data_IF_456921831161
#
_entry.id   IF_456921831161
#
_cell.length_a   1.000
_cell.length_b   1.000
_cell.length_c   1.000
_cell.angle_alpha   90.00
_cell.angle_beta   90.00
_cell.angle_gamma   90.00
#
_symmetry.space_group_name_H-M   'P 1'
#
loop_
_entity.id
_entity.type
_entity.pdbx_description
1 polymer ?
#
# COMPACT_ATOMS: atom_id res chain seq x y z
N UNK A 1 -17.43 36.03 -15.11
CA UNK A 1 -16.10 35.28 -15.29
C UNK A 1 -15.27 35.00 -13.85
N UNK A 2 -15.34 33.81 -13.45
CA UNK A 2 -14.86 33.43 -12.09
C UNK A 2 -13.18 33.16 -12.50
N UNK A 3 -12.71 33.65 -11.58
CA UNK A 3 -11.52 33.60 -11.70
C UNK A 3 -10.35 32.42 -11.31
N UNK A 4 -10.33 31.11 -11.96
CA UNK A 4 -9.82 30.26 -11.43
C UNK A 4 -8.25 30.07 -11.18
N UNK A 5 -7.94 29.21 -10.42
CA UNK A 5 -6.21 29.59 -9.93
C UNK A 5 -5.91 28.45 -9.60
N UNK A 6 -4.59 28.15 -10.04
CA UNK A 6 -3.73 26.34 -10.04
C UNK A 6 -2.62 26.57 -9.79
N UNK A 7 -2.90 25.69 -8.63
CA UNK A 7 -1.67 25.56 -7.65
C UNK A 7 -1.23 23.84 -7.60
N UNK A 8 -0.21 23.73 -7.92
CA UNK A 8 0.64 22.17 -8.07
C UNK A 8 1.47 21.75 -7.02
N UNK A 9 0.89 20.29 -6.85
CA UNK A 9 1.81 19.78 -5.64
C UNK A 9 0.56 17.77 -5.98
N UNK A 10 1.51 17.11 -5.89
CA UNK A 10 1.26 15.52 -5.21
C UNK A 10 0.00 15.32 -5.24
N UNK A 11 -0.90 15.68 -4.54
CA UNK A 11 -2.60 15.95 -4.78
C UNK A 11 -3.00 17.03 -6.15
N UNK A 12 -3.46 16.91 -6.96
CA UNK A 12 -3.75 17.77 -8.22
C UNK A 12 -4.83 18.77 -7.67
N UNK A 13 -5.05 19.59 -6.94
CA UNK A 13 -6.26 20.73 -7.37
C UNK A 13 -6.07 21.37 -8.77
N UNK A 14 -7.21 20.85 -9.38
CA UNK A 14 -7.00 21.34 -10.73
C UNK A 14 -7.80 22.53 -10.34
N UNK A 15 -8.31 23.12 -9.77
CA UNK A 15 -8.86 24.45 -9.68
C UNK A 15 -9.91 24.52 -8.64
N UNK A 16 -10.18 25.63 -7.99
CA UNK A 16 -11.20 26.24 -7.18
C UNK A 16 -11.78 27.17 -7.78
N UNK A 17 -13.21 27.52 -7.04
CA UNK A 17 -14.47 28.32 -7.44
C UNK A 17 -15.20 28.62 -6.17
N UNK A 18 -15.26 30.09 -6.39
CA UNK A 18 -15.88 30.75 -4.91
C UNK A 18 -17.00 31.18 -5.88
N UNK A 19 -18.18 30.39 -5.19
CA UNK A 19 -19.28 31.38 -5.41
C UNK A 19 -19.42 32.37 -5.02
N UNK A 20 -20.07 33.56 -5.59
CA UNK A 20 -19.98 34.91 -5.59
C UNK A 20 -21.70 35.64 -5.41
N UNK A 21 -22.81 34.77 -5.65
CA UNK A 21 -24.09 34.65 -5.35
C UNK A 21 -23.69 35.42 -3.68
N UNK A 22 -24.79 36.04 -3.98
CA UNK A 22 -25.14 37.30 -2.74
C UNK A 22 -24.90 36.53 -1.36
N UNK A 23 -24.85 35.85 -0.71
CA UNK A 23 -24.73 34.58 0.06
C UNK A 23 -24.00 35.31 1.13
N UNK A 24 -23.65 35.98 2.30
CA UNK A 24 -22.96 36.06 3.48
C UNK A 24 -21.58 34.65 3.97
N UNK A 25 -22.18 33.74 3.08
CA UNK A 25 -21.24 32.57 3.19
C UNK A 25 -20.05 32.05 1.82
N UNK A 26 -19.34 32.50 2.11
CA UNK A 26 -18.05 32.57 1.02
C UNK A 26 -18.11 30.81 0.82
N UNK A 27 -18.85 30.51 -0.27
CA UNK A 27 -18.76 28.57 -0.60
C UNK A 27 -17.50 28.51 -1.83
N UNK A 28 -16.52 27.88 -1.29
CA UNK A 28 -15.17 27.29 -2.45
C UNK A 28 -15.60 25.96 -2.67
N UNK A 29 -15.56 25.62 -4.40
CA UNK A 29 -15.69 24.37 -4.76
C UNK A 29 -13.99 24.45 -5.13
N UNK A 30 -13.36 23.13 -5.13
CA UNK A 30 -12.57 22.58 -5.27
C UNK A 30 -12.51 21.22 -6.89
N UNK A 31 -11.91 21.50 -7.37
CA UNK A 31 -11.87 20.09 -8.20
C UNK A 31 -10.77 19.58 -8.17
N UNK A 32 -10.79 18.17 -8.18
CA UNK A 32 -9.65 17.59 -7.86
C UNK A 32 -9.37 16.16 -8.73
N UNK A 33 -8.38 15.48 -9.18
CA UNK A 33 -7.95 14.35 -9.79
C UNK A 33 -9.32 13.03 -9.53
N UNK A 34 -9.86 12.46 -10.86
CA UNK A 34 -10.82 11.52 -10.36
C UNK A 34 -9.78 10.21 -9.93
N UNK A 35 -9.89 10.10 -8.82
CA UNK A 35 -9.51 8.25 -8.94
C UNK A 35 -10.70 7.37 -8.25
N UNK A 36 -10.31 6.19 -8.69
CA UNK A 36 -11.03 5.34 -8.21
C UNK A 36 -10.77 4.57 -7.41
N UNK A 37 -12.11 4.30 -6.35
CA UNK A 37 -12.24 4.07 -4.87
C UNK A 37 -11.94 2.31 -4.56
N UNK A 38 -11.07 2.60 -3.20
CA UNK A 38 -10.45 1.32 -2.91
C UNK A 38 -11.69 -0.05 -2.07
N UNK A 39 -12.20 -0.38 -3.27
CA UNK A 39 -13.07 -1.92 -3.13
C UNK A 39 -12.34 -2.71 -2.07
N UNK A 40 -12.35 -3.18 -0.97
CA UNK A 40 -11.30 -4.17 -0.02
C UNK A 40 -11.80 -5.71 -0.59
N UNK A 41 -13.24 -5.88 -1.07
CA UNK A 41 -13.40 -7.34 -1.63
C UNK A 41 -12.31 -7.13 -3.19
N UNK A 42 -12.48 -6.51 -4.10
CA UNK A 42 -11.72 -6.00 -5.26
C UNK A 42 -9.75 -6.56 -4.97
N UNK A 43 -9.63 -5.69 -3.97
CA UNK A 43 -8.38 -5.55 -3.56
C UNK A 43 -7.58 -6.95 -3.51
N UNK A 44 -8.63 -7.94 -2.41
CA UNK A 44 -8.15 -9.51 -2.06
C UNK A 44 -8.11 -10.10 -3.12
N UNK A 45 -8.40 -9.72 -4.08
CA UNK A 45 -8.48 -10.85 -5.23
C UNK A 45 -7.67 -10.36 -6.22
N UNK A 46 -6.97 -8.97 -5.92
CA UNK A 46 -5.58 -8.73 -6.69
C UNK A 46 -4.51 -9.42 -6.01
N UNK A 47 -3.64 -9.63 -7.31
CA UNK A 47 -2.15 -10.03 -7.09
C UNK A 47 -1.57 -9.72 -5.69
N UNK A 48 -1.03 -10.14 -5.28
CA UNK A 48 0.35 -9.95 -4.00
C UNK A 48 1.02 -8.49 -3.85
N UNK A 49 1.86 -8.41 -5.09
CA UNK A 49 2.49 -7.24 -5.61
C UNK A 49 2.15 -6.61 -5.94
N UNK A 50 0.44 -6.26 -6.45
CA UNK A 50 -0.71 -5.07 -6.79
C UNK A 50 -0.74 -4.67 -4.81
N UNK A 51 -0.99 -5.41 -4.12
CA UNK A 51 -1.76 -5.15 -2.70
C UNK A 51 -0.48 -4.58 -2.27
N UNK A 52 0.86 -4.84 -2.11
CA UNK A 52 2.16 -4.15 -1.61
C UNK A 52 2.75 -2.98 -2.49
N UNK A 53 2.25 -3.20 -3.67
CA UNK A 53 2.14 -2.20 -4.04
C UNK A 53 1.42 -0.56 -3.01
N UNK A 54 0.21 -0.73 -3.34
CA UNK A 54 -0.75 0.30 -2.31
C UNK A 54 0.06 0.24 -0.37
N UNK A 55 -0.05 -0.67 0.10
CA UNK A 55 0.38 -0.41 1.09
C UNK A 55 1.63 0.42 1.04
N UNK A 56 2.77 0.32 0.37
CA UNK A 56 3.74 0.99 0.04
C UNK A 56 3.46 2.89 -0.06
N UNK A 57 2.38 2.55 -1.04
CA UNK A 57 2.10 3.94 -1.49
C UNK A 57 0.97 4.81 -0.35
N UNK A 58 0.38 4.00 0.13
CA UNK A 58 0.07 4.34 2.03
C UNK A 58 1.17 5.09 2.99
N UNK A 59 2.31 3.85 2.95
CA UNK A 59 3.59 4.30 3.88
C UNK A 59 4.21 5.23 3.51
N UNK A 60 4.47 5.35 1.88
CA UNK A 60 4.71 7.28 1.56
C UNK A 60 3.87 8.16 1.36
N UNK A 61 2.89 7.91 1.79
CA UNK A 61 1.66 9.41 2.16
C UNK A 61 1.76 9.59 3.52
N UNK A 62 2.09 8.84 4.60
CA UNK A 62 1.76 8.79 6.00
C UNK A 62 3.93 9.63 6.23
N UNK A 63 4.61 8.81 5.81
CA UNK A 63 5.93 9.54 5.56
C UNK A 63 5.85 11.34 5.38
N UNK A 64 5.05 11.63 4.30
CA UNK A 64 5.16 12.87 3.68
C UNK A 64 4.20 13.71 4.93
N UNK A 65 2.74 12.75 5.49
CA UNK A 65 2.43 13.86 6.39
C UNK A 65 3.06 13.77 7.62
N UNK A 66 3.64 13.11 8.34
CA UNK A 66 4.04 12.88 9.42
C UNK A 66 5.62 14.22 9.34
N UNK A 67 5.90 14.17 8.10
CA UNK A 67 7.14 15.37 8.10
C UNK A 67 7.11 16.20 6.98
N UNK A 68 5.47 17.16 7.29
CA UNK A 68 4.83 18.08 6.30
C UNK A 68 5.23 19.59 6.94
N UNK A 69 5.80 20.09 6.21
CA UNK A 69 6.14 21.96 6.19
C UNK A 69 4.92 22.40 7.56
N UNK A 70 3.97 22.08 7.41
CA UNK A 70 2.94 22.63 8.63
C UNK A 70 3.12 21.79 9.68
N UNK A 71 3.56 20.88 9.78
CA UNK A 71 3.35 20.25 10.85
C UNK A 71 3.14 18.70 10.47
N UNK A 72 3.19 18.19 11.65
CA UNK A 72 2.91 16.17 11.39
C UNK A 72 1.14 16.47 11.90
N UNK A 73 0.73 15.86 10.50
CA UNK A 73 -0.47 16.26 10.01
C UNK A 73 -1.50 14.20 10.60
N UNK A 74 -2.23 14.40 10.85
CA UNK A 74 -3.61 13.54 11.36
C UNK A 74 -4.11 13.27 10.13
N UNK A 75 -5.02 12.12 9.90
CA UNK A 75 -6.16 11.96 9.29
C UNK A 75 -6.89 11.64 9.85
N UNK A 76 -8.41 12.48 10.38
CA UNK A 76 -9.42 11.95 11.61
C UNK A 76 -10.38 11.54 11.01
N UNK A 77 -10.57 11.45 9.79
CA UNK A 77 -11.40 10.09 9.00
C UNK A 77 -10.31 9.43 8.20
N UNK A 78 -9.82 8.14 9.03
CA UNK A 78 -9.02 7.16 8.32
C UNK A 78 -9.40 6.19 8.19
N UNK A 79 -10.28 6.31 6.80
CA UNK A 79 -11.16 4.96 6.52
C UNK A 79 -10.69 4.61 5.08
N UNK A 80 -10.88 3.17 4.80
CA UNK A 80 -10.63 3.02 2.99
C UNK A 80 -11.28 3.87 2.41
N UNK A 81 -12.71 4.17 2.22
CA UNK A 81 -13.43 4.87 1.53
C UNK A 81 -12.65 6.36 1.07
N UNK A 82 -12.11 6.65 2.09
CA UNK A 82 -11.12 7.90 1.99
C UNK A 82 -10.15 7.86 0.85
N UNK A 83 -9.52 6.89 0.33
CA UNK A 83 -8.46 6.67 -0.22
C UNK A 83 -8.75 6.47 -1.61
N UNK A 84 -8.09 6.97 -3.03
CA UNK A 84 -8.49 6.36 -4.02
C UNK A 84 -7.02 5.92 -4.76
N UNK A 85 -7.09 5.06 -5.78
CA UNK A 85 -6.20 5.08 -6.58
C UNK A 85 -6.39 5.80 -8.14
N UNK A 86 -4.97 6.35 -8.38
CA UNK A 86 -5.00 7.33 -9.65
C UNK A 86 -3.54 6.96 -10.20
N UNK A 87 -3.56 6.87 -11.35
CA UNK A 87 -2.63 6.17 -11.80
C UNK A 87 -1.03 5.74 -11.28
N UNK A 88 -1.77 4.28 -10.55
CA UNK A 88 -1.46 3.39 -9.54
C UNK A 88 -0.57 3.95 -8.55
N UNK A 89 -0.97 5.17 -7.75
CA UNK A 89 -0.74 5.75 -6.72
C UNK A 89 -1.92 5.70 -6.20
N UNK A 90 -1.64 5.16 -4.18
CA UNK A 90 -2.75 6.16 -3.33
C UNK A 90 -2.56 7.19 -3.38
N UNK A 91 -3.74 8.36 -2.78
CA UNK A 91 -4.37 9.37 -2.96
C UNK A 91 -5.39 9.51 -1.64
N UNK A 92 -5.11 10.68 -0.88
CA UNK A 92 -6.40 10.96 0.17
C UNK A 92 -7.56 11.66 -0.96
N UNK A 93 -8.61 11.64 -0.80
CA UNK A 93 -9.63 12.07 -1.47
C UNK A 93 -9.92 13.57 -0.69
N UNK A 94 -10.40 13.19 0.62
CA UNK A 94 -10.57 14.83 1.37
C UNK A 94 -9.79 14.83 2.49
N UNK A 95 -9.30 16.42 2.45
CA UNK A 95 -8.13 17.15 3.41
C UNK A 95 -9.02 17.58 4.13
N UNK A 96 -10.34 17.82 4.09
CA UNK A 96 -11.17 18.63 5.71
C UNK A 96 -10.83 17.95 6.58
N UNK A 97 -11.08 16.59 6.69
CA UNK A 97 -11.16 16.37 8.44
C UNK A 97 -9.60 16.03 8.41
N UNK A 98 -8.42 16.81 7.78
CA UNK A 98 -6.96 16.83 8.73
C UNK A 98 -6.66 17.60 9.39
N UNK A 99 -5.77 17.69 10.35
CA UNK A 99 -5.01 18.62 11.45
C UNK A 99 -4.00 18.24 11.54
N UNK A 100 -3.34 19.75 11.92
CA UNK A 100 -1.58 19.70 12.56
C UNK A 100 -1.63 19.46 14.40
N UNK A 101 -2.97 19.84 14.67
CA UNK A 101 -2.87 19.62 16.37
C UNK A 101 -2.26 18.72 16.61
N UNK A 102 -1.00 18.85 17.47
CA UNK A 102 -0.49 18.18 18.44
C UNK A 102 -1.34 18.09 19.49
N UNK A 103 -2.05 16.26 20.82
CA UNK A 103 -2.40 16.91 21.27
C UNK A 103 -1.75 17.26 22.31
N UNK A 104 -2.64 18.43 23.21
CA UNK A 104 -1.76 19.23 24.58
C UNK A 104 -1.65 18.41 25.96
N UNK A 105 -0.36 18.20 26.72
CA UNK A 105 -0.15 17.70 28.26
C UNK A 105 0.36 18.38 29.21
N UNK A 106 0.36 17.54 30.24
CA UNK A 106 0.96 17.90 31.19
C UNK A 106 1.86 17.07 31.81
N UNK A 107 0.86 15.75 32.04
CA UNK A 107 2.32 14.46 32.13
C UNK A 107 2.19 13.38 31.07
N UNK A 108 3.04 12.73 30.95
CA UNK A 108 2.94 11.33 30.21
C UNK A 108 1.56 10.75 30.21
N UNK A 109 0.66 10.98 31.32
CA UNK A 109 -0.67 9.64 31.09
C UNK A 109 -1.52 10.51 30.52
N UNK A 110 -1.36 12.17 30.12
CA UNK A 110 -2.21 12.78 29.47
C UNK A 110 -1.79 12.24 27.91
N UNK A 111 -0.76 11.56 27.34
CA UNK A 111 -0.40 11.46 26.15
C UNK A 111 -0.64 9.42 25.71
N UNK A 112 -2.35 9.31 26.29
CA UNK A 112 -2.32 7.98 25.67
C UNK A 112 -3.19 8.15 24.39
N UNK A 113 -2.64 7.12 23.58
CA UNK A 113 -3.51 7.37 22.33
C UNK A 113 -4.40 5.85 22.24
N UNK A 114 -5.76 6.01 22.37
CA UNK A 114 -7.02 5.01 22.82
C UNK A 114 -7.46 4.35 21.24
N UNK A 115 -7.46 3.28 21.33
CA UNK A 115 -8.36 2.27 20.21
C UNK A 115 -9.23 1.62 20.89
N UNK A 116 -9.96 0.84 20.00
CA UNK A 116 -11.09 0.34 20.67
C UNK A 116 -10.56 -1.19 21.49
N UNK A 117 -9.22 -1.99 21.16
CA UNK A 117 -8.62 -3.07 21.80
C UNK A 117 -6.95 -3.14 21.76
N UNK A 118 -6.84 -1.52 21.86
CA UNK A 118 -5.68 -1.21 22.26
C UNK A 118 -5.43 0.32 22.71
N UNK A 119 -4.10 0.36 23.71
CA UNK A 119 -4.18 1.33 24.07
C UNK A 119 -2.43 2.02 23.93
N UNK A 120 -1.66 2.92 24.20
CA UNK A 120 -0.61 3.17 23.45
C UNK A 120 0.28 4.46 24.31
N UNK A 121 0.21 4.50 25.29
CA UNK A 121 1.12 5.57 26.09
C UNK A 121 2.21 5.99 25.33
N UNK A 122 1.77 7.02 25.39
CA UNK A 122 3.07 8.51 24.85
C UNK A 122 4.10 9.10 25.84
N UNK A 123 4.53 9.92 25.60
CA UNK A 123 5.83 10.99 26.26
C UNK A 123 4.97 12.31 25.93
N UNK A 124 4.59 12.99 27.02
CA UNK A 124 4.60 14.81 27.14
C UNK A 124 6.22 15.11 26.91
N UNK A 125 5.96 16.13 25.69
CA UNK A 125 7.08 16.90 25.66
C UNK A 125 7.51 18.11 26.57
N UNK A 126 8.77 18.57 26.61
CA UNK A 126 9.01 19.63 27.48
C UNK A 126 8.19 20.95 26.86
N UNK A 127 7.36 21.23 25.87
CA UNK A 127 6.48 22.29 25.46
C UNK A 127 5.19 22.21 25.69
N UNK A 128 4.68 20.96 26.53
CA UNK A 128 3.47 20.66 26.70
C UNK A 128 2.40 20.00 25.61
N UNK A 129 3.53 18.90 24.78
CA UNK A 129 2.49 18.61 23.40
C UNK A 129 3.16 17.01 23.60
N UNK A 130 2.34 16.18 23.57
CA UNK A 130 2.26 14.71 22.96
C UNK A 130 3.01 14.70 21.38
N UNK A 131 4.10 13.78 21.63
CA UNK A 131 5.56 14.29 20.43
C UNK A 131 4.82 12.87 19.78
N UNK A 132 4.70 13.25 18.33
CA UNK A 132 4.76 11.86 17.24
C UNK A 132 3.08 11.09 17.76
N UNK A 133 1.83 11.66 18.20
CA UNK A 133 0.78 11.29 18.75
C UNK A 133 0.04 11.34 17.35
N UNK A 134 0.01 12.16 15.92
CA UNK A 134 -0.34 12.10 14.96
C UNK A 134 -0.17 10.91 13.84
N UNK A 135 1.62 11.60 14.19
CA UNK A 135 1.90 10.10 12.84
C UNK A 135 1.62 8.52 13.85
N UNK A 136 1.56 8.12 14.23
CA UNK A 136 1.77 7.08 15.52
C UNK A 136 -0.40 6.50 15.18
N UNK A 137 -0.99 7.38 15.19
CA UNK A 137 -2.45 7.33 15.15
C UNK A 137 -2.87 7.25 13.79
N UNK A 138 -2.08 7.74 12.76
CA UNK A 138 -2.07 7.23 11.33
C UNK A 138 -1.43 6.06 11.31
N UNK A 139 -0.19 5.87 11.82
CA UNK A 139 0.40 4.72 11.50
C UNK A 139 -0.07 3.02 11.83
N UNK A 140 -0.65 3.37 12.82
CA UNK A 140 -1.70 2.45 13.85
C UNK A 140 -3.19 1.81 12.64
N UNK A 141 -4.06 2.80 11.89
CA UNK A 141 -5.10 3.15 11.42
C UNK A 141 -4.54 2.55 9.98
N UNK A 142 -3.31 2.62 9.37
CA UNK A 142 -2.56 1.83 8.29
C UNK A 142 -2.63 0.11 8.96
N UNK A 143 -2.25 0.11 9.76
CA UNK A 143 -1.78 -1.40 10.69
C UNK A 143 -3.10 -1.62 10.03
N UNK A 144 -4.12 -1.34 10.64
CA UNK A 144 -5.63 -1.81 10.86
C UNK A 144 -6.61 -2.27 10.28
N UNK A 145 -6.38 -0.94 9.05
CA UNK A 145 -6.98 -0.91 7.85
C UNK A 145 -6.96 -1.58 6.66
N UNK A 146 -5.63 -1.55 6.75
CA UNK A 146 -4.70 -2.38 5.25
C UNK A 146 -3.71 -3.23 5.61
N UNK A 147 -2.74 -3.12 6.77
CA UNK A 147 -1.61 -3.74 6.57
C UNK A 147 -1.94 -5.40 7.00
N UNK A 148 -3.37 -5.51 7.94
CA UNK A 148 -3.71 -6.96 8.25
C UNK A 148 -4.31 -7.62 7.22
N UNK A 149 -4.66 -7.29 6.39
CA UNK A 149 -5.30 -8.06 5.07
C UNK A 149 -4.65 -7.76 4.07
N UNK A 150 -3.89 -6.90 3.74
CA UNK A 150 -3.27 -6.98 2.36
C UNK A 150 -1.89 -7.50 2.03
N UNK A 151 -1.30 -7.42 3.25
CA UNK A 151 0.00 -7.80 3.72
C UNK A 151 0.32 -9.45 3.43
N UNK A 152 -0.19 -10.16 3.97
CA UNK A 152 0.02 -11.61 4.67
C UNK A 152 -0.65 -12.74 3.59
N UNK A 153 -1.81 -12.61 2.74
CA UNK A 153 -2.19 -13.86 2.10
C UNK A 153 -1.15 -13.65 0.94
N UNK A 154 -1.10 -14.36 0.38
CA UNK A 154 -0.47 -15.20 -0.73
C UNK A 154 0.86 -14.33 -0.98
N UNK A 155 1.47 -13.84 -0.10
CA UNK A 155 2.63 -13.45 0.20
C UNK A 155 3.73 -14.40 -0.19
N UNK A 156 4.97 -14.31 -1.08
CA UNK A 156 5.87 -15.09 -1.28
C UNK A 156 6.54 -15.95 -0.27
N UNK A 157 6.78 -17.25 0.49
CA UNK A 157 7.18 -17.79 1.55
C UNK A 157 8.04 -16.85 2.40
N UNK A 158 9.31 -16.82 1.64
CA UNK A 158 10.49 -15.94 2.00
C UNK A 158 10.69 -14.67 2.50
N UNK A 159 9.14 -14.13 1.68
CA UNK A 159 9.31 -12.64 2.28
C UNK A 159 7.91 -12.69 4.03
N UNK A 160 7.34 -13.58 4.25
CA UNK A 160 6.59 -13.50 5.11
C UNK A 160 7.17 -13.31 6.43
N UNK A 161 8.29 -13.69 6.95
CA UNK A 161 8.90 -12.89 8.34
C UNK A 161 9.06 -11.80 8.32
N UNK A 162 9.65 -11.44 6.86
CA UNK A 162 9.62 -9.83 7.04
C UNK A 162 8.27 -8.67 7.13
N UNK A 163 7.25 -9.35 6.51
CA UNK A 163 6.02 -9.14 6.32
C UNK A 163 5.38 -9.18 7.81
N UNK A 164 5.62 -10.17 8.38
CA UNK A 164 5.38 -10.55 9.78
C UNK A 164 5.96 -9.42 10.88
N UNK A 165 7.07 -9.32 10.71
CA UNK A 165 7.80 -7.70 11.23
C UNK A 165 7.14 -7.00 10.96
N UNK A 166 6.66 -6.41 9.71
CA UNK A 166 6.26 -4.86 9.33
C UNK A 166 4.78 -5.35 10.45
N UNK A 167 3.90 -6.27 9.91
CA UNK A 167 2.96 -6.30 10.44
C UNK A 167 3.20 -6.33 12.60
N UNK A 168 4.08 -6.94 13.44
CA UNK A 168 3.56 -6.65 14.44
C UNK A 168 4.04 -5.25 15.07
N UNK A 169 5.39 -4.98 14.63
CA UNK A 169 6.05 -3.53 14.77
C UNK A 169 5.05 -2.74 14.79
N UNK A 170 4.45 -2.57 13.55
CA UNK A 170 2.98 -1.57 12.96
C UNK A 170 2.14 -1.66 13.82
N UNK A 171 1.42 -2.87 14.46
CA UNK A 171 0.28 -3.16 15.12
C UNK A 171 0.53 -3.05 16.81
N UNK A 172 1.93 -2.95 17.27
CA UNK A 172 2.51 -2.24 18.34
C UNK A 172 3.08 -1.36 18.39
N UNK A 173 2.90 -0.56 17.41
CA UNK A 173 3.47 0.98 17.69
C UNK A 173 5.10 0.95 17.89
N UNK A 174 5.78 0.30 17.70
CA UNK A 174 7.48 -0.20 18.19
C UNK A 174 8.27 0.68 16.89
N UNK A 175 7.49 0.49 15.80
CA UNK A 175 7.99 1.93 14.67
C UNK A 175 7.59 2.55 14.66
N UNK A 176 8.26 3.41 14.26
CA UNK A 176 7.78 5.27 13.42
C UNK A 176 7.34 4.73 12.38
N UNK A 177 6.94 6.29 11.28
CA UNK A 177 6.73 5.89 10.51
C UNK A 177 8.33 5.79 9.07
N UNK A 178 9.28 6.50 9.77
CA UNK A 178 10.94 5.89 9.02
C UNK A 178 11.18 4.62 9.60
N UNK A 179 10.76 3.69 9.93
CA UNK A 179 11.03 2.80 10.19
C UNK A 179 10.32 1.89 9.52
N UNK A 180 9.51 1.77 9.37
CA UNK A 180 8.48 1.28 8.83
C UNK A 180 8.47 1.58 6.97
N UNK A 181 8.47 2.92 6.63
CA UNK A 181 9.22 3.11 5.19
C UNK A 181 10.28 2.13 4.93
N UNK A 182 11.50 2.33 5.54
CA UNK A 182 12.73 1.23 5.49
C UNK A 182 12.40 0.11 5.37
N UNK A 183 11.82 -0.26 6.14
CA UNK A 183 11.09 -2.16 6.67
C UNK A 183 10.05 -2.24 4.75
N UNK A 184 9.37 -1.11 4.14
CA UNK A 184 8.86 -1.84 3.23
C UNK A 184 9.88 -1.72 2.19
N UNK A 185 10.58 -0.86 1.99
CA UNK A 185 11.38 -0.74 0.82
C UNK A 185 12.70 -1.58 1.13
N UNK A 186 12.83 -2.13 1.95
CA UNK A 186 13.79 -3.64 2.40
C UNK A 186 12.78 -4.54 1.38
N UNK A 187 11.62 -4.67 1.66
CA UNK A 187 11.06 -5.65 1.14
C UNK A 187 10.64 -6.02 -0.40
N UNK A 188 10.57 -4.67 -0.62
CA UNK A 188 10.73 -4.12 -2.11
C UNK A 188 11.91 -4.63 -2.64
N UNK A 189 12.79 -4.15 -1.89
CA UNK A 189 14.67 -4.30 -2.72
C UNK A 189 14.96 -5.95 -3.01
N UNK A 190 14.22 -6.78 -2.02
CA UNK A 190 14.73 -8.09 -1.92
C UNK A 190 13.48 -9.06 -3.28
N UNK A 191 12.37 -8.30 -3.12
CA UNK A 191 11.49 -8.68 -4.12
C UNK A 191 11.67 -8.36 -5.79
N UNK A 192 12.17 -7.04 -5.77
CA UNK A 192 12.96 -6.50 -6.62
C UNK A 192 13.94 -7.35 -7.55
N UNK A 193 14.93 -7.39 -6.78
CA UNK A 193 16.39 -7.89 -6.80
C UNK A 193 16.00 -9.62 -7.18
N UNK A 194 15.48 -10.52 -6.90
CA UNK A 194 15.20 -11.59 -6.79
C UNK A 194 15.82 -12.48 -5.58
N UNK A 195 15.79 -11.70 -4.72
CA UNK A 195 17.26 -12.24 -3.38
C UNK A 195 16.26 -12.76 -2.27
N UNK A 196 14.99 -12.99 -2.08
CA UNK A 196 14.07 -13.44 -1.61
C UNK A 196 13.60 -15.11 -2.17
N UNK A 197 14.44 -15.18 -3.30
CA UNK A 197 14.49 -16.47 -3.74
C UNK A 197 15.55 -17.72 -3.65
N UNK A 198 16.91 -16.92 -3.22
CA UNK A 198 18.01 -17.48 -2.72
C UNK A 198 17.57 -18.71 -1.25
N UNK A 199 16.74 -17.85 -0.61
CA UNK A 199 16.68 -18.76 0.63
C UNK A 199 15.21 -19.78 0.69
N UNK A 200 14.81 -20.37 -0.83
CA UNK A 200 14.56 -21.09 -0.66
C UNK A 200 15.15 -21.97 -1.44
N UNK A 201 16.04 -23.22 -1.40
CA UNK A 201 16.22 -23.91 -2.04
C UNK A 201 15.87 -24.60 -3.08
N UNK A 202 15.12 -24.13 -3.92
CA UNK A 202 14.74 -24.53 -5.75
C UNK A 202 15.70 -25.80 -5.73
N UNK A 203 15.34 -26.89 -5.52
CA UNK A 203 16.07 -28.18 -5.80
C UNK A 203 15.87 -27.60 -7.30
N UNK A 204 17.13 -28.05 -8.15
CA UNK A 204 17.43 -28.12 -9.05
C UNK A 204 16.20 -28.92 -9.96
N UNK A 205 15.23 -28.92 -10.24
CA UNK A 205 14.15 -29.31 -11.13
C UNK A 205 14.88 -29.20 -12.43
N UNK A 206 14.56 -30.42 -13.23
CA UNK A 206 15.57 -30.64 -14.42
C UNK A 206 14.02 -30.29 -14.86
N UNK A 207 13.83 -28.97 -15.56
CA UNK A 207 12.57 -28.39 -16.25
C UNK A 207 13.41 -28.80 -17.69
N UNK A 208 12.91 -29.45 -18.44
CA UNK A 208 13.07 -30.04 -20.15
C UNK A 208 12.40 -28.90 -20.94
N UNK A 209 13.06 -27.82 -21.00
CA UNK A 209 11.96 -26.68 -22.37
C UNK A 209 11.12 -27.63 -23.74
N UNK A 210 10.62 -28.94 -23.27
CA UNK A 210 10.06 -29.27 -24.74
C UNK A 210 9.56 -28.24 -25.08
N UNK A 211 9.75 -28.66 -26.52
CA UNK A 211 8.80 -27.12 -27.39
C UNK A 211 7.62 -27.47 -27.25
N UNK A 212 7.06 -26.35 -27.62
CA UNK A 212 5.46 -25.86 -27.79
C UNK A 212 4.59 -26.95 -28.14
N UNK A 213 3.86 -27.12 -27.08
CA UNK A 213 2.53 -28.24 -27.58
C UNK A 213 1.45 -26.82 -27.61
N UNK A 214 1.02 -26.39 -28.70
CA UNK A 214 -0.24 -26.07 -28.21
C UNK A 214 -1.41 -27.11 -28.22
N UNK A 215 -1.67 -27.19 -26.78
CA UNK A 215 -2.89 -27.86 -26.87
C UNK A 215 -3.87 -27.41 -26.83
N UNK A 216 -4.91 -27.34 -27.63
CA UNK A 216 -6.23 -26.85 -27.72
C UNK A 216 -7.24 -26.73 -26.20
N UNK A 217 -7.22 -26.40 -25.02
CA UNK A 217 -7.20 -26.21 -23.78
C UNK A 217 -7.31 -25.04 -23.74
N UNK A 218 -8.63 -24.74 -22.95
CA UNK A 218 -8.87 -23.56 -21.86
C UNK A 218 -7.51 -23.27 -20.81
N UNK A 219 -7.04 -21.79 -20.75
CA UNK A 219 -5.97 -21.63 -19.69
C UNK A 219 -6.59 -21.96 -18.62
N UNK A 220 -5.78 -22.60 -17.85
CA UNK A 220 -6.22 -22.99 -16.38
C UNK A 220 -6.18 -22.07 -15.43
N UNK A 221 -7.12 -21.94 -14.76
CA UNK A 221 -7.23 -20.62 -13.65
C UNK A 221 -6.63 -20.78 -12.39
N UNK A 222 -5.79 -19.53 -12.08
CA UNK A 222 -4.85 -19.77 -10.53
C UNK A 222 -5.76 -18.98 -9.93
N UNK A 223 -5.27 -18.19 -8.51
CA UNK A 223 -5.74 -17.04 -8.15
C UNK A 223 -4.45 -17.44 -6.80
N UNK A 224 -4.38 -15.95 -6.18
CA UNK A 224 -4.74 -14.57 -6.98
C UNK A 224 -4.23 -14.76 -8.92
N UNK A 225 -4.60 -14.33 -10.05
CA UNK A 225 -3.86 -13.96 -11.17
C UNK A 225 -4.35 -12.47 -11.31
N UNK A 226 -3.53 -11.67 -12.15
CA UNK A 226 -3.73 -10.47 -13.13
C UNK A 226 -4.47 -10.62 -13.76
N UNK A 227 -4.83 -11.93 -14.74
CA UNK A 227 -5.99 -12.07 -15.45
C UNK A 227 -7.18 -13.04 -15.21
N UNK A 228 -8.23 -12.62 -15.34
CA UNK A 228 -9.56 -13.50 -14.67
C UNK A 228 -9.91 -14.66 -15.74
N UNK A 229 -9.45 -14.62 -16.97
CA UNK A 229 -9.37 -15.55 -17.89
C UNK A 229 -8.71 -16.71 -18.15
N UNK A 230 -7.56 -16.46 -17.54
CA UNK A 230 -6.48 -17.63 -17.60
C UNK A 230 -5.63 -17.24 -16.26
N UNK A 231 -4.54 -17.96 -16.08
CA UNK A 231 -3.53 -17.96 -14.58
C UNK A 231 -2.32 -16.87 -15.59
N UNK A 232 -2.45 -15.98 -15.00
CA UNK A 232 -1.37 -14.40 -15.08
C UNK A 232 -0.69 -14.36 -14.14
N UNK A 233 0.50 -14.25 -13.83
CA UNK A 233 1.51 -14.58 -12.13
C UNK A 233 2.64 -13.51 -12.76
N UNK A 234 2.99 -13.15 -11.38
CA UNK A 234 4.24 -12.14 -11.95
C UNK A 234 5.56 -13.13 -11.03
N UNK A 235 6.81 -13.34 -11.95
CA UNK A 235 7.62 -14.06 -11.83
C UNK A 235 8.96 -13.50 -11.90
N UNK A 236 10.11 -13.65 -11.08
CA UNK A 236 11.48 -12.68 -11.23
C UNK A 236 11.89 -13.71 -12.59
N UNK A 237 11.88 -14.82 -12.70
CA UNK A 237 12.24 -15.45 -14.15
C UNK A 237 11.88 -16.71 -13.96
N UNK A 238 12.49 -17.60 -15.64
CA UNK A 238 11.87 -19.15 -15.88
C UNK A 238 11.69 -20.15 -14.60
N UNK A 239 13.37 -20.06 -13.68
CA UNK A 239 13.09 -21.14 -12.69
C UNK A 239 12.48 -20.45 -11.71
N UNK A 240 11.85 -19.72 -11.42
CA UNK A 240 10.61 -19.19 -10.38
C UNK A 240 9.13 -19.64 -11.26
N UNK A 241 9.23 -19.26 -12.57
CA UNK A 241 8.21 -19.90 -13.21
C UNK A 241 7.84 -21.37 -13.28
N UNK A 242 8.55 -22.42 -13.58
CA UNK A 242 8.64 -23.81 -13.31
C UNK A 242 8.56 -23.75 -12.06
N UNK A 243 9.05 -23.46 -10.74
CA UNK A 243 9.02 -24.08 -9.59
C UNK A 243 7.70 -23.57 -9.09
N UNK A 244 6.68 -22.70 -9.51
CA UNK A 244 5.76 -22.35 -9.26
C UNK A 244 5.04 -23.60 -10.41
N UNK A 245 4.92 -23.36 -11.63
CA UNK A 245 4.16 -24.39 -12.22
C UNK A 245 4.12 -25.44 -11.62
N UNK A 246 5.48 -26.35 -11.30
CA UNK A 246 5.52 -27.70 -10.57
C UNK A 246 4.40 -27.69 -9.62
N UNK A 247 4.39 -26.66 -8.62
CA UNK A 247 3.21 -26.47 -7.93
C UNK A 247 1.90 -26.70 -8.31
N UNK A 248 1.88 -26.99 -9.35
CA UNK A 248 0.53 -26.54 -9.57
C UNK A 248 -0.37 -27.93 -10.02
N UNK A 249 -0.69 -28.53 -9.81
CA UNK A 249 -1.17 -29.90 -10.23
C UNK A 249 -1.73 -29.75 -11.70
N UNK A 250 -2.68 -28.91 -12.38
CA UNK A 250 -2.91 -27.94 -13.31
C UNK A 250 -2.14 -27.72 -14.75
N UNK A 251 -0.88 -26.75 -13.99
CA UNK A 251 -0.25 -26.25 -14.98
C UNK A 251 0.80 -28.00 -15.71
N UNK A 252 0.75 -27.45 -16.72
CA UNK A 252 0.92 -28.39 -17.79
C UNK A 252 2.40 -27.63 -18.65
N UNK A 253 2.45 -26.84 -18.90
CA UNK A 253 3.33 -25.59 -19.41
C UNK A 253 3.29 -24.63 -19.00
N UNK A 254 4.10 -23.84 -19.06
CA UNK A 254 3.84 -22.04 -18.71
C UNK A 254 4.87 -21.50 -19.96
N UNK A 255 4.55 -19.72 -20.12
CA UNK A 255 5.32 -19.01 -21.22
C UNK A 255 5.58 -17.78 -20.33
N UNK A 256 7.00 -17.67 -20.00
CA UNK A 256 7.41 -16.23 -19.98
C UNK A 256 7.38 -15.31 -20.81
N UNK A 257 7.15 -14.15 -20.40
CA UNK A 257 6.71 -13.08 -21.92
C UNK A 257 7.62 -11.34 -21.58
N UNK A 258 7.70 -10.77 -22.20
CA UNK A 258 8.50 -9.93 -22.18
C UNK A 258 8.11 -8.91 -21.11
N UNK A 259 6.73 -9.20 -21.18
CA UNK A 259 5.78 -7.64 -20.16
C UNK A 259 6.35 -7.79 -18.92
N UNK A 260 6.49 -6.53 -18.44
CA UNK A 260 6.95 -6.36 -16.89
C UNK A 260 5.73 -5.88 -16.11
N UNK A 261 6.01 -6.45 -14.84
CA UNK A 261 5.04 -5.50 -13.67
C UNK A 261 5.86 -3.84 -12.93
N UNK A 262 5.11 -3.25 -12.46
CA UNK A 262 5.79 -2.12 -11.79
C UNK A 262 6.92 -2.17 -10.98
N UNK A 263 6.92 -3.78 -10.20
CA UNK A 263 8.19 -4.37 -9.83
C UNK A 263 9.97 -4.68 -11.01
N UNK A 264 9.25 -4.73 -12.29
CA UNK A 264 9.83 -4.71 -13.06
C UNK A 264 10.04 -6.45 -13.67
N UNK A 265 9.66 -6.87 -12.72
CA UNK A 265 9.32 -9.11 -12.59
C UNK A 265 7.88 -9.05 -14.32
N UNK A 266 9.11 -10.45 -14.72
CA UNK A 266 8.33 -11.13 -16.00
C UNK A 266 7.09 -11.93 -15.79
N UNK A 267 6.22 -11.46 -16.38
CA UNK A 267 4.64 -11.85 -15.94
C UNK A 267 4.81 -13.93 -17.31
N UNK A 268 4.17 -14.59 -16.37
CA UNK A 268 3.97 -15.79 -16.99
C UNK A 268 2.54 -16.26 -16.58
N UNK A 269 2.28 -16.83 -18.06
CA UNK A 269 1.13 -17.82 -18.45
C UNK A 269 0.90 -18.84 -18.57
#
# INVERSE_FOLDING_TARGET
>A
HLPVTFQRHGNVLHGQCYDRSGDPEIRVTAMLELGSPLEMIQLLQTPWEERFKICLSLVKLLFYLAHSPLGSIVLLDFQPRQFVMVDGNLKVTDMDDASTEELSCKEDNDCTLVFPTKSFPLKCSAVGKCEGINEKKNLFNAYRYFFTYLLPHSAPPALRPFLSDILNATGDLRYGINETLQAFEKVLHLYKSGLYLRSVQYVTIPFSLRGFRTVEGEDYKCWPSYSHLGCLLSVHGAEEAAAICNSQSQCQSFIVTQQRTWTGELEQM
#
